data_IF_106569237834
#
_entry.id   IF_106569237834
#
_cell.length_a   1.000
_cell.length_b   1.000
_cell.length_c   1.000
_cell.angle_alpha   90.00
_cell.angle_beta   90.00
_cell.angle_gamma   90.00
#
_symmetry.space_group_name_H-M   'P 1'
#
loop_
_entity.id
_entity.type
_entity.pdbx_description
1 polymer ?
#
# COMPACT_ATOMS: atom_id res chain seq x y z
N UNK A 1 -34.88 -4.88 -66.37
CA UNK A 1 -34.07 -5.49 -66.83
C UNK A 1 -32.85 -4.14 -66.23
N UNK A 2 -32.48 -3.98 -65.18
CA UNK A 2 -32.12 -5.40 -63.89
C UNK A 2 -30.38 -5.12 -64.28
N UNK A 3 -29.27 -4.48 -63.61
CA UNK A 3 -28.84 -5.32 -62.54
C UNK A 3 -28.11 -4.22 -61.98
N UNK A 4 -27.80 -3.96 -60.24
CA UNK A 4 -27.26 -5.19 -59.15
C UNK A 4 -26.62 -4.14 -58.56
N UNK A 5 -26.74 -3.69 -57.82
CA UNK A 5 -26.43 -3.90 -56.48
C UNK A 5 -24.84 -4.55 -56.35
N UNK A 6 -23.59 -3.99 -56.04
CA UNK A 6 -22.62 -4.57 -55.49
C UNK A 6 -22.19 -3.15 -54.28
N UNK A 7 -22.20 -2.69 -53.05
CA UNK A 7 -22.09 -2.50 -51.97
C UNK A 7 -20.51 -3.19 -51.46
N UNK A 8 -19.60 -2.83 -51.20
CA UNK A 8 -18.10 -3.14 -50.82
C UNK A 8 -18.03 -1.78 -49.61
N UNK A 9 -18.33 -2.13 -48.58
CA UNK A 9 -18.23 -2.01 -47.27
C UNK A 9 -17.12 -2.85 -46.65
N UNK A 10 -15.61 -2.48 -46.70
CA UNK A 10 -15.04 -2.84 -45.96
C UNK A 10 -14.48 -2.07 -44.39
N UNK A 11 -14.75 -3.26 -43.77
CA UNK A 11 -14.87 -3.12 -42.36
C UNK A 11 -13.36 -2.14 -41.84
N UNK A 12 -13.71 -1.54 -41.01
CA UNK A 12 -12.86 -0.70 -40.17
C UNK A 12 -12.29 -2.08 -39.48
N UNK A 13 -11.05 -1.75 -38.87
CA UNK A 13 -9.96 -2.24 -38.27
C UNK A 13 -8.90 -1.17 -37.89
N UNK A 14 -9.14 -0.75 -36.47
CA UNK A 14 -7.96 -1.20 -35.79
C UNK A 14 -8.13 -0.46 -34.31
N UNK A 15 -8.00 -1.38 -33.73
CA UNK A 15 -8.28 -0.89 -32.47
C UNK A 15 -6.88 -0.31 -32.20
N UNK A 16 -7.18 0.76 -31.24
CA UNK A 16 -6.26 1.62 -30.64
C UNK A 16 -6.34 2.20 -29.43
N UNK A 17 -5.85 1.01 -28.33
CA UNK A 17 -6.20 1.17 -27.22
C UNK A 17 -4.85 1.70 -26.32
N UNK A 18 -4.05 2.80 -26.64
CA UNK A 18 -3.13 3.11 -25.41
C UNK A 18 -3.14 3.35 -23.80
N UNK A 19 -2.29 2.68 -23.27
CA UNK A 19 -1.73 2.96 -22.31
C UNK A 19 -0.82 3.75 -22.33
N UNK A 20 -1.79 5.05 -21.94
CA UNK A 20 -0.64 7.10 -22.28
C UNK A 20 -0.45 7.23 -20.22
N UNK A 21 -1.11 6.28 -19.75
CA UNK A 21 -1.39 6.86 -17.95
C UNK A 21 -0.30 7.29 -17.52
N UNK A 22 0.67 6.45 -17.80
CA UNK A 22 1.89 6.11 -16.93
C UNK A 22 3.46 7.55 -17.42
N UNK A 23 3.14 8.13 -18.23
CA UNK A 23 4.31 8.73 -18.88
C UNK A 23 3.87 10.07 -18.53
N UNK A 24 2.75 10.44 -18.64
CA UNK A 24 1.94 12.05 -18.26
C UNK A 24 2.31 12.14 -16.82
N UNK A 25 2.34 11.12 -15.52
CA UNK A 25 3.00 11.31 -13.99
C UNK A 25 3.82 11.56 -14.07
N UNK A 26 4.89 10.80 -15.14
CA UNK A 26 6.43 11.35 -14.80
C UNK A 26 7.26 12.54 -15.09
N UNK A 27 6.06 12.57 -16.09
CA UNK A 27 6.68 14.15 -16.70
C UNK A 27 6.12 15.16 -15.74
N UNK A 28 5.21 14.90 -15.33
CA UNK A 28 4.82 15.95 -13.99
C UNK A 28 5.89 15.98 -13.20
N UNK A 29 6.18 15.58 -12.41
CA UNK A 29 6.72 15.40 -11.52
C UNK A 29 8.16 15.90 -11.87
N UNK A 30 8.81 15.59 -13.05
CA UNK A 30 9.75 16.26 -13.82
C UNK A 30 9.98 17.79 -13.30
N UNK A 31 8.67 18.14 -14.32
CA UNK A 31 8.29 19.68 -14.71
C UNK A 31 8.09 20.34 -13.16
N UNK A 32 7.70 19.72 -12.12
CA UNK A 32 7.58 19.92 -11.10
C UNK A 32 8.69 20.33 -10.04
N UNK A 33 9.97 19.56 -10.35
CA UNK A 33 11.11 19.19 -9.91
C UNK A 33 11.96 20.62 -10.51
N UNK A 34 11.71 20.81 -11.53
CA UNK A 34 12.46 21.70 -12.49
C UNK A 34 12.18 23.38 -12.26
N UNK A 35 10.63 23.35 -11.54
CA UNK A 35 10.22 24.53 -11.69
C UNK A 35 10.65 24.89 -9.56
N UNK A 36 10.25 23.73 -8.82
CA UNK A 36 11.55 24.25 -7.59
C UNK A 36 13.09 24.52 -7.12
N UNK A 37 13.42 23.82 -8.65
CA UNK A 37 15.02 24.49 -8.55
C UNK A 37 14.55 25.73 -9.31
N UNK A 38 13.76 26.59 -9.98
CA UNK A 38 14.23 27.41 -10.40
C UNK A 38 14.01 28.61 -9.62
N UNK A 39 12.76 28.41 -8.61
CA UNK A 39 12.28 29.26 -7.60
C UNK A 39 13.96 29.19 -6.36
N UNK A 40 14.40 28.23 -6.18
CA UNK A 40 15.40 28.13 -5.13
C UNK A 40 16.69 28.84 -5.71
N UNK A 41 16.90 28.99 -6.90
CA UNK A 41 17.95 29.92 -7.23
C UNK A 41 17.31 31.08 -7.73
N UNK A 42 16.26 31.56 -7.30
CA UNK A 42 15.59 32.70 -7.44
C UNK A 42 15.41 32.75 -6.16
N UNK A 43 15.94 32.82 -5.16
CA UNK A 43 16.03 32.76 -3.43
C UNK A 43 14.47 32.66 -3.35
N UNK A 44 13.42 32.07 -4.57
CA UNK A 44 12.01 32.02 -3.54
C UNK A 44 11.79 30.90 -2.80
N UNK A 45 12.76 30.71 -1.54
CA UNK A 45 12.51 28.99 -0.90
C UNK A 45 11.09 29.29 -0.60
N UNK A 46 10.03 30.17 -0.34
CA UNK A 46 9.22 29.50 -0.27
C UNK A 46 8.28 29.04 -0.91
N UNK A 47 8.00 29.55 -2.26
CA UNK A 47 7.92 28.69 -3.52
C UNK A 47 8.30 27.61 -4.03
N UNK A 48 9.71 27.39 -3.84
CA UNK A 48 10.65 26.25 -3.94
C UNK A 48 10.16 24.89 -3.11
N UNK A 49 10.12 24.93 -1.67
CA UNK A 49 9.31 24.24 -0.47
C UNK A 49 8.45 23.62 -1.45
N UNK A 50 7.29 24.91 -1.92
CA UNK A 50 6.04 24.15 -2.55
C UNK A 50 6.15 23.34 -2.97
N UNK A 51 6.77 23.71 -4.49
CA UNK A 51 6.58 22.63 -5.73
C UNK A 51 7.18 20.87 -5.27
N UNK A 52 8.62 21.30 -4.76
CA UNK A 52 9.07 20.18 -4.27
C UNK A 52 8.25 19.62 -3.30
N UNK A 53 7.10 19.58 -2.70
CA UNK A 53 6.47 18.74 -1.77
C UNK A 53 5.23 18.40 -2.46
N UNK A 54 4.73 18.95 -3.66
CA UNK A 54 3.93 18.45 -4.54
C UNK A 54 4.55 17.09 -5.59
N UNK A 55 5.86 17.06 -5.82
CA UNK A 55 6.71 16.04 -6.46
C UNK A 55 6.94 14.78 -5.57
N UNK A 56 7.21 15.05 -4.33
CA UNK A 56 7.41 14.49 -3.12
C UNK A 56 5.96 13.60 -3.05
N UNK A 57 4.92 14.45 -2.91
CA UNK A 57 3.21 13.74 -2.93
C UNK A 57 3.68 12.74 -4.21
N UNK A 58 3.76 13.21 -5.51
CA UNK A 58 3.43 12.89 -6.42
C UNK A 58 4.36 11.38 -6.87
N UNK A 59 5.84 11.47 -5.84
CA UNK A 59 6.25 10.13 -5.82
C UNK A 59 6.00 9.34 -4.90
N UNK A 60 5.37 9.36 -3.66
CA UNK A 60 4.80 8.48 -3.09
C UNK A 60 3.77 7.88 -3.56
N UNK A 61 2.93 8.79 -4.19
CA UNK A 61 1.77 8.34 -5.04
C UNK A 61 1.98 6.85 -6.09
N UNK A 62 3.45 7.33 -6.47
CA UNK A 62 3.76 6.11 -7.49
C UNK A 62 4.09 4.71 -7.25
N UNK A 63 4.80 5.30 -5.71
CA UNK A 63 5.82 4.27 -4.80
C UNK A 63 4.18 3.46 -4.46
N UNK A 64 3.24 3.99 -4.31
CA UNK A 64 2.21 3.23 -3.12
C UNK A 64 0.96 2.70 -4.46
N UNK A 65 1.25 2.80 -5.37
CA UNK A 65 0.39 2.36 -6.86
C UNK A 65 1.12 1.03 -6.71
N UNK A 66 2.72 0.75 -7.35
CA UNK A 66 3.76 -0.17 -6.59
C UNK A 66 3.33 -1.16 -5.88
N UNK A 67 3.44 -0.41 -4.57
CA UNK A 67 3.16 -1.74 -3.56
C UNK A 67 1.76 -2.15 -3.24
N UNK A 68 0.95 -1.26 -3.90
CA UNK A 68 -0.36 -1.69 -3.73
C UNK A 68 -1.01 -2.95 -4.57
N UNK A 69 -0.08 -3.17 -5.53
CA UNK A 69 0.14 -4.51 -6.57
C UNK A 69 0.57 -5.66 -5.50
N UNK A 70 0.89 -5.63 -4.29
CA UNK A 70 1.87 -6.51 -3.43
C UNK A 70 0.63 -7.54 -2.94
N UNK A 71 -0.21 -6.81 -2.02
CA UNK A 71 -1.49 -7.19 -1.82
C UNK A 71 -1.68 -8.60 -1.84
N UNK A 72 -1.97 -9.29 -0.87
CA UNK A 72 -2.18 -11.21 -0.86
C UNK A 72 -3.98 -10.91 -1.74
N UNK A 73 -4.11 -12.22 -1.92
CA UNK A 73 -5.35 -12.63 -2.60
C UNK A 73 -6.34 -12.77 -1.12
N UNK A 74 -7.71 -12.53 -0.93
CA UNK A 74 -8.03 -12.77 -0.23
C UNK A 74 -8.14 -14.76 0.58
N UNK A 75 -8.12 -14.99 1.87
CA UNK A 75 -8.23 -16.29 1.89
C UNK A 75 -9.36 -17.02 1.61
N UNK A 76 -9.47 -18.05 1.56
CA UNK A 76 -11.02 -19.24 1.74
C UNK A 76 -11.86 -18.44 2.39
N UNK A 77 -13.39 -18.57 2.16
CA UNK A 77 -14.33 -17.40 3.00
C UNK A 77 -14.22 -16.11 2.87
N UNK A 78 -13.37 -15.22 2.58
CA UNK A 78 -13.05 -14.20 2.74
C UNK A 78 -12.93 -13.18 0.99
N UNK A 79 -13.33 -11.83 0.94
CA UNK A 79 -13.18 -11.42 -0.14
C UNK A 79 -12.80 -10.05 0.44
N UNK A 80 -12.18 -9.51 -1.21
CA UNK A 80 -11.56 -8.18 -0.46
C UNK A 80 -11.82 -7.32 -1.46
N UNK A 81 -11.64 -6.00 -1.06
CA UNK A 81 -11.73 -5.01 -1.87
C UNK A 81 -10.48 -4.34 -2.79
N UNK A 82 -10.59 -3.56 -3.69
CA UNK A 82 -8.98 -3.20 -4.41
C UNK A 82 -8.21 -2.39 -3.14
N UNK A 83 -7.15 -2.52 -3.34
CA UNK A 83 -6.17 -1.66 -2.45
C UNK A 83 -5.98 -0.42 -2.63
N UNK A 84 -5.91 0.29 -1.68
CA UNK A 84 -6.05 1.92 -1.74
C UNK A 84 -5.16 2.38 -1.10
N UNK A 85 -4.29 3.77 -1.45
CA UNK A 85 -3.48 4.58 -0.85
C UNK A 85 -4.21 5.50 0.17
N UNK A 86 -4.20 4.87 0.89
CA UNK A 86 -4.36 6.10 2.24
C UNK A 86 -3.60 7.64 2.64
N UNK A 87 -4.10 8.33 1.20
CA UNK A 87 -3.07 9.33 0.90
C UNK A 87 -3.43 10.01 -0.07
N UNK A 88 -4.91 10.02 -0.68
CA UNK A 88 -5.33 11.12 -1.97
C UNK A 88 -5.71 12.65 -1.25
N UNK A 89 -6.28 12.47 0.14
CA UNK A 89 -6.54 13.36 0.89
C UNK A 89 -5.88 13.76 2.35
N UNK A 90 -6.53 14.98 3.50
CA UNK A 90 -5.39 15.48 3.88
C UNK A 90 -5.09 14.34 5.66
N UNK A 91 -6.35 13.49 5.42
CA UNK A 91 -5.90 12.30 5.96
C UNK A 91 -4.44 11.75 6.25
N UNK A 92 -3.83 11.66 5.22
CA UNK A 92 -2.15 11.20 5.33
C UNK A 92 -1.51 12.37 5.74
N UNK A 93 -1.80 13.80 5.81
CA UNK A 93 -1.16 14.32 6.69
C UNK A 93 -1.62 14.21 8.12
N UNK A 94 -2.59 14.23 8.26
CA UNK A 94 -2.80 13.51 9.98
C UNK A 94 -2.24 12.16 10.71
N UNK A 95 -1.98 11.23 9.54
CA UNK A 95 -1.39 10.33 10.14
C UNK A 95 -0.56 10.07 10.19
N UNK A 96 0.68 11.53 10.22
CA UNK A 96 2.27 11.33 10.52
C UNK A 96 2.79 11.74 9.35
N UNK A 97 2.27 12.01 8.41
CA UNK A 97 3.18 13.35 7.02
C UNK A 97 4.34 12.35 6.89
N UNK A 98 4.28 11.58 6.04
CA UNK A 98 5.64 11.20 5.56
C UNK A 98 5.86 9.19 4.89
N UNK A 99 6.27 9.22 3.93
CA UNK A 99 6.58 7.71 3.45
C UNK A 99 5.16 7.67 2.49
N UNK A 100 4.85 5.98 1.90
CA UNK A 100 3.65 5.72 1.04
C UNK A 100 3.21 4.99 2.17
N UNK A 101 1.83 4.37 2.30
CA UNK A 101 0.46 4.25 3.02
C UNK A 101 -0.52 3.50 1.95
N UNK A 102 -0.67 2.25 2.15
CA UNK A 102 -1.43 1.49 1.71
C UNK A 102 -2.42 0.42 2.24
N UNK A 103 -3.99 0.21 1.66
CA UNK A 103 -4.62 -0.37 2.57
C UNK A 103 -5.50 -1.16 1.85
N UNK A 104 -6.06 -2.39 2.30
CA UNK A 104 -6.86 -3.33 1.66
C UNK A 104 -7.63 -3.70 2.63
N UNK A 105 -9.02 -3.84 2.26
CA UNK A 105 -10.05 -4.38 2.97
C UNK A 105 -10.47 -5.79 2.86
N UNK A 106 -10.28 -6.43 3.69
CA UNK A 106 -11.11 -7.77 3.84
C UNK A 106 -12.40 -8.34 4.26
N UNK A 107 -13.06 -9.04 4.00
CA UNK A 107 -14.78 -9.20 4.59
C UNK A 107 -14.92 -10.51 4.38
N UNK A 108 -15.30 -11.43 5.51
CA UNK A 108 -15.41 -12.50 5.82
C UNK A 108 -16.90 -13.03 4.36
N UNK A 109 -17.12 -14.43 3.73
CA UNK A 109 -18.58 -14.47 3.58
C UNK A 109 -19.15 -14.78 4.21
N UNK A 110 -20.23 -14.77 4.47
CA UNK A 110 -21.37 -15.03 5.62
C UNK A 110 -21.52 -15.02 6.82
N UNK A 111 -20.95 -13.86 7.03
CA UNK A 111 -20.38 -13.81 8.64
C UNK A 111 -20.30 -12.14 9.10
N UNK A 112 -19.67 -11.74 10.03
CA UNK A 112 -19.20 -10.43 10.45
C UNK A 112 -17.80 -9.81 10.43
N UNK A 113 -16.85 -10.77 10.19
CA UNK A 113 -15.46 -10.77 10.16
C UNK A 113 -14.89 -9.42 9.32
N UNK A 114 -13.92 -9.19 9.99
CA UNK A 114 -13.70 -7.79 9.09
C UNK A 114 -11.90 -7.45 9.29
N UNK A 115 -10.92 -7.73 7.77
CA UNK A 115 -9.38 -7.73 8.37
C UNK A 115 -9.42 -6.13 7.71
N UNK A 116 -8.47 -5.54 8.02
CA UNK A 116 -7.64 -4.41 7.40
C UNK A 116 -6.48 -4.62 7.41
N UNK A 117 -5.94 -5.07 5.97
CA UNK A 117 -4.45 -4.76 5.49
C UNK A 117 -3.37 -3.58 5.25
N UNK A 118 -2.46 -3.25 5.96
CA UNK A 118 -1.71 -1.99 5.90
C UNK A 118 -0.74 -2.24 5.81
N UNK A 119 0.20 -1.61 4.30
CA UNK A 119 1.32 -1.41 4.00
C UNK A 119 1.86 -0.28 3.93
N UNK A 120 3.12 -0.40 4.83
CA UNK A 120 3.85 0.98 5.12
C UNK A 120 5.17 1.14 4.55
N UNK A 121 6.03 2.31 3.89
CA UNK A 121 6.85 2.32 3.67
C UNK A 121 7.57 3.55 4.08
N UNK A 122 8.59 3.69 4.69
CA UNK A 122 9.28 4.90 4.95
C UNK A 122 8.70 6.07 6.05
N UNK A 123 7.46 5.06 6.38
CA UNK A 123 6.82 6.14 7.56
C UNK A 123 7.75 6.76 9.17
N UNK A 124 7.05 7.44 9.68
CA UNK A 124 7.69 7.83 11.01
C UNK A 124 7.40 6.84 11.88
N UNK A 125 6.30 6.13 11.90
CA UNK A 125 5.75 5.51 12.54
C UNK A 125 6.24 4.01 12.27
N UNK A 126 6.67 3.65 11.32
CA UNK A 126 7.74 2.52 11.26
C UNK A 126 9.07 2.54 11.73
N UNK A 127 9.48 3.62 11.80
CA UNK A 127 10.69 4.36 12.86
C UNK A 127 10.04 3.53 14.67
N UNK A 128 9.22 4.17 14.83
CA UNK A 128 8.35 3.84 16.39
C UNK A 128 8.47 2.26 16.24
N UNK A 129 7.73 2.00 15.36
CA UNK A 129 7.67 -0.05 15.50
C UNK A 129 9.38 -0.42 15.42
N UNK A 130 9.89 -0.06 14.86
CA UNK A 130 11.03 -1.10 14.75
C UNK A 130 11.97 -0.66 15.65
N UNK A 131 11.70 0.57 16.89
CA UNK A 131 12.69 -0.14 17.60
C UNK A 131 11.83 -0.97 19.12
N UNK A 132 10.22 -0.88 18.93
CA UNK A 132 9.87 -2.08 19.24
C UNK A 132 10.16 -3.50 19.65
N UNK A 133 10.13 -3.89 18.04
CA UNK A 133 10.46 -5.38 17.46
C UNK A 133 11.84 -5.70 17.66
N UNK A 134 13.21 -4.52 17.92
CA UNK A 134 14.19 -4.25 18.20
C UNK A 134 14.59 -4.91 20.02
N UNK A 135 13.59 -4.67 20.44
CA UNK A 135 13.41 -4.87 22.04
C UNK A 135 12.73 -5.88 22.81
N UNK A 136 13.46 -7.16 22.75
CA UNK A 136 12.63 -8.24 23.16
C UNK A 136 12.21 -8.65 24.30
N UNK A 137 12.62 -7.53 25.56
CA UNK A 137 11.95 -7.22 26.79
C UNK A 137 10.33 -6.62 26.66
N UNK A 138 10.48 -5.56 25.84
CA UNK A 138 8.76 -4.89 25.64
C UNK A 138 8.12 -6.07 25.40
N UNK A 139 8.12 -6.28 24.21
CA UNK A 139 7.53 -8.05 23.58
C UNK A 139 6.56 -8.63 24.96
N UNK A 140 7.92 -9.16 25.68
CA UNK A 140 7.82 -10.48 26.78
C UNK A 140 7.13 -9.81 28.03
N UNK A 141 7.59 -8.69 28.28
CA UNK A 141 6.43 -8.11 29.06
C UNK A 141 5.24 -7.80 28.93
N UNK A 142 4.39 -8.24 27.91
CA UNK A 142 2.90 -7.75 27.53
C UNK A 142 2.50 -9.63 27.16
N UNK A 143 1.48 -10.07 27.51
CA UNK A 143 1.25 -11.33 28.09
C UNK A 143 0.26 -11.35 26.57
N UNK A 144 -0.07 -10.50 25.90
CA UNK A 144 -0.79 -10.37 24.92
C UNK A 144 -0.01 -10.40 23.03
N UNK A 145 0.87 -10.29 24.04
CA UNK A 145 1.86 -10.44 22.65
C UNK A 145 2.91 -11.39 22.41
N UNK A 146 2.60 -12.28 21.12
CA UNK A 146 3.50 -13.45 21.17
C UNK A 146 4.50 -13.26 19.73
N UNK A 147 5.55 -14.23 19.50
CA UNK A 147 6.13 -14.36 18.23
C UNK A 147 5.60 -15.38 17.25
N UNK A 148 5.48 -14.68 16.13
CA UNK A 148 5.16 -15.80 15.15
C UNK A 148 6.36 -15.78 14.06
N UNK A 149 6.38 -16.95 13.57
CA UNK A 149 7.47 -17.22 12.74
C UNK A 149 6.93 -17.24 11.17
N UNK A 150 7.15 -16.56 10.71
CA UNK A 150 7.31 -16.20 8.54
C UNK A 150 8.31 -15.96 8.11
N UNK A 151 8.96 -17.48 7.90
CA UNK A 151 10.06 -17.55 6.90
C UNK A 151 11.23 -17.27 8.05
N UNK A 152 12.12 -16.47 7.25
CA UNK A 152 13.31 -15.76 7.86
C UNK A 152 12.87 -14.63 8.68
N UNK A 153 11.93 -13.97 8.93
CA UNK A 153 11.75 -13.00 9.32
C UNK A 153 10.30 -13.44 10.75
N UNK A 154 9.64 -12.62 11.03
CA UNK A 154 9.38 -12.79 12.86
C UNK A 154 7.95 -11.84 12.98
N UNK A 155 6.99 -12.01 12.83
CA UNK A 155 5.81 -11.16 13.05
C UNK A 155 5.91 -11.19 14.67
N UNK A 156 4.89 -10.11 14.81
CA UNK A 156 4.32 -9.82 16.66
C UNK A 156 2.83 -10.06 16.14
N UNK A 157 2.20 -10.74 17.20
CA UNK A 157 0.68 -11.36 16.97
C UNK A 157 0.09 -10.53 18.32
N UNK A 158 -1.07 -9.74 17.90
CA UNK A 158 -1.63 -9.52 19.29
C UNK A 158 -3.19 -9.89 19.13
N UNK A 159 -3.33 -10.58 20.24
CA UNK A 159 -4.81 -11.32 20.08
C UNK A 159 -5.30 -10.69 21.58
N UNK A 160 -6.36 -10.28 21.48
CA UNK A 160 -7.67 -9.94 22.07
C UNK A 160 -9.05 -10.55 22.32
N UNK A 161 -8.62 -12.30 22.99
CA UNK A 161 -9.78 -13.14 22.66
C UNK A 161 -10.98 -12.29 23.24
N UNK A 162 -10.91 -11.37 24.24
CA UNK A 162 -12.61 -11.03 24.96
C UNK A 162 -12.85 -9.93 23.73
N UNK A 163 -12.26 -9.39 22.95
CA UNK A 163 -12.56 -8.29 21.96
C UNK A 163 -12.49 -9.06 20.82
N UNK A 164 -12.33 -10.39 20.80
CA UNK A 164 -12.47 -10.89 18.97
C UNK A 164 -11.22 -10.53 18.25
N UNK A 165 -10.40 -9.46 18.44
CA UNK A 165 -9.24 -9.30 17.69
C UNK A 165 -8.25 -9.63 17.79
N UNK A 166 -7.43 -9.42 16.41
CA UNK A 166 -6.33 -9.58 16.70
C UNK A 166 -5.27 -8.34 15.37
N UNK A 167 -3.65 -8.11 15.76
CA UNK A 167 -3.18 -6.92 15.25
C UNK A 167 -1.87 -7.97 15.00
N UNK A 168 -1.92 -8.25 13.89
CA UNK A 168 -0.38 -8.93 13.11
C UNK A 168 0.45 -7.95 12.78
N UNK A 169 1.44 -7.53 12.86
CA UNK A 169 2.37 -6.83 12.41
C UNK A 169 3.83 -7.35 12.18
N UNK A 170 4.62 -6.95 10.80
CA UNK A 170 5.67 -7.52 10.50
C UNK A 170 6.75 -6.38 10.10
N UNK A 171 7.77 -6.47 10.38
CA UNK A 171 8.67 -5.01 9.84
C UNK A 171 9.88 -6.00 8.93
N UNK A 172 9.99 -5.53 8.01
CA UNK A 172 11.39 -5.88 7.05
C UNK A 172 12.09 -4.25 6.61
N UNK A 173 13.17 -4.42 6.95
CA UNK A 173 14.24 -4.01 6.98
C UNK A 173 14.17 -2.56 7.22
N UNK A 174 13.77 -2.38 8.11
CA UNK A 174 13.39 -1.03 9.39
C UNK A 174 12.92 -0.34 9.06
N UNK A 175 12.01 -0.53 7.66
CA UNK A 175 11.85 0.61 7.06
C UNK A 175 10.33 0.42 6.06
N UNK A 176 9.95 -1.01 6.29
CA UNK A 176 8.62 -1.66 5.30
C UNK A 176 8.23 -2.26 6.55
N UNK A 177 6.70 -1.71 7.16
CA UNK A 177 5.43 -2.46 7.84
C UNK A 177 4.46 -2.91 7.25
N UNK A 178 4.10 -4.09 7.39
CA UNK A 178 3.28 -4.74 7.33
C UNK A 178 2.15 -5.52 8.21
N UNK A 179 0.54 -4.99 8.17
CA UNK A 179 0.12 -5.05 9.47
C UNK A 179 -1.13 -5.82 9.26
N UNK A 180 -1.71 -6.56 9.42
CA UNK A 180 -2.80 -6.63 9.19
C UNK A 180 -4.28 -6.67 10.74
N UNK A 181 -5.04 -5.92 10.73
CA UNK A 181 -6.21 -6.00 12.19
C UNK A 181 -7.08 -6.12 11.83
N UNK A 182 -7.59 -7.31 12.54
CA UNK A 182 -8.57 -8.41 12.38
C UNK A 182 -9.34 -8.16 13.40
N UNK A 183 -10.75 -7.72 13.35
CA UNK A 183 -12.51 -7.37 14.14
C UNK A 183 -13.17 -8.97 13.68
N UNK A 184 -14.07 -9.29 14.83
CA UNK A 184 -14.72 -9.66 14.74
C UNK A 184 -14.17 -11.53 14.37
N UNK A 185 -13.07 -11.68 14.69
CA UNK A 185 -12.38 -12.97 14.49
C UNK A 185 -12.87 -14.26 15.35
N UNK A 186 -13.28 -15.07 15.41
CA UNK A 186 -13.20 -16.38 16.30
C UNK A 186 -11.50 -16.86 16.74
N UNK A 187 -10.57 -16.20 15.94
CA UNK A 187 -9.14 -17.18 15.96
C UNK A 187 -7.84 -15.94 15.54
N UNK A 188 -7.02 -15.54 15.80
CA UNK A 188 -5.91 -14.51 15.06
C UNK A 188 -5.11 -15.29 13.77
N UNK A 189 -5.37 -16.77 13.40
CA UNK A 189 -5.02 -17.35 12.44
C UNK A 189 -5.12 -17.03 11.20
N UNK A 190 -6.34 -16.34 10.82
CA UNK A 190 -6.80 -15.81 9.40
C UNK A 190 -6.06 -14.85 9.38
N UNK A 191 -5.92 -13.70 10.36
CA UNK A 191 -4.55 -12.75 9.78
C UNK A 191 -3.40 -13.29 10.06
N UNK A 192 -3.02 -13.96 10.71
CA UNK A 192 -1.55 -15.02 10.21
C UNK A 192 -1.53 -15.13 8.80
N UNK A 193 -2.53 -16.11 8.72
CA UNK A 193 -2.70 -16.40 7.25
C UNK A 193 -2.48 -15.64 6.20
N UNK A 194 -3.20 -14.38 6.42
CA UNK A 194 -2.95 -13.45 5.52
C UNK A 194 -1.74 -12.43 5.11
N UNK A 195 -0.98 -12.57 6.42
CA UNK A 195 -0.06 -11.71 6.04
C UNK A 195 1.42 -13.16 5.69
N UNK A 196 1.14 -13.90 6.28
CA UNK A 196 1.85 -14.82 5.35
C UNK A 196 2.12 -15.06 3.74
N UNK A 197 0.70 -14.93 3.36
CA UNK A 197 0.32 -15.08 1.85
C UNK A 197 0.93 -13.77 0.82
N UNK A 198 1.66 -12.74 1.48
CA UNK A 198 2.59 -11.57 1.43
C UNK A 198 4.09 -12.26 0.42
N UNK A 199 3.84 -11.80 -0.85
CA UNK A 199 5.47 -12.28 -1.35
C UNK A 199 6.31 -11.07 -0.43
N UNK A 200 6.91 -11.84 0.45
CA UNK A 200 7.78 -10.61 1.31
C UNK A 200 9.03 -9.78 0.22
N UNK A 201 9.40 -10.96 -1.04
CA UNK A 201 10.70 -10.55 -1.75
C UNK A 201 9.74 -9.29 -2.64
N UNK A 202 8.63 -9.21 -3.17
CA UNK A 202 7.98 -8.25 -4.48
C UNK A 202 8.06 -7.27 -3.56
N UNK A 203 7.57 -7.08 -2.23
CA UNK A 203 7.27 -5.99 -1.05
C UNK A 203 8.78 -5.30 -1.45
N UNK A 204 9.51 -5.88 -0.71
CA UNK A 204 11.03 -5.56 -0.90
C UNK A 204 11.09 -4.84 -2.47
N UNK A 205 11.06 -5.60 -3.56
CA UNK A 205 11.45 -5.03 -4.90
C UNK A 205 10.40 -3.82 -5.31
N UNK A 206 9.18 -3.71 -5.39
CA UNK A 206 8.49 -2.58 -5.22
C UNK A 206 8.49 -1.19 -4.40
N UNK A 207 9.13 -1.80 -2.73
CA UNK A 207 9.29 -0.79 -2.18
C UNK A 207 10.43 0.38 -2.25
N UNK A 208 11.58 -0.60 -3.20
CA UNK A 208 12.92 0.07 -3.24
C UNK A 208 12.67 0.99 -5.23
N UNK A 209 11.75 1.20 -5.52
CA UNK A 209 11.95 1.33 -6.94
C UNK A 209 11.59 3.28 -6.53
#
# INVERSE_FOLDING_TARGET
MDNKRTLGIALLGSVLTLPVTATALADEVVEQIELGLERYQEEDYGGAIAELEFAISDIRSLVSGRIAETFPEPPSGWSAEQAQSAGGGGAAALLGGGGAIVERQYRQEGGDGQMEATLMVDNPMVQGMAAMFNNPALIAAQPELERERMGRETAIVKWEADRARAEVSLLLDSRILLQVNGQNLDAPDVAIELLRDWDLDAVREQAAR
#
